data_IF_388259350089
#
_entry.id   IF_388259350089
#
_cell.length_a   1.000
_cell.length_b   1.000
_cell.length_c   1.000
_cell.angle_alpha   90.00
_cell.angle_beta   90.00
_cell.angle_gamma   90.00
#
_symmetry.space_group_name_H-M   'P 1'
#
loop_
_entity.id
_entity.type
_entity.pdbx_description
1 polymer ?
#
# COMPACT_ATOMS: atom_id res chain seq x y z
N UNK A 1 -17.61 19.51 -31.86
CA UNK A 1 -16.24 20.48 -31.81
C UNK A 1 -15.91 20.19 -30.10
N UNK A 2 -14.89 20.18 -29.76
CA UNK A 2 -13.85 20.26 -28.34
C UNK A 2 -14.43 21.92 -27.99
N UNK A 3 -15.00 21.65 -27.09
CA UNK A 3 -15.36 23.86 -26.18
C UNK A 3 -14.28 23.77 -25.59
N UNK A 4 -13.26 23.59 -25.87
CA UNK A 4 -12.29 24.35 -25.18
C UNK A 4 -10.69 24.09 -25.82
N UNK A 5 -10.14 24.61 -25.86
CA UNK A 5 -8.73 25.05 -26.76
C UNK A 5 -7.44 24.96 -25.48
N UNK A 6 -6.87 24.68 -25.84
CA UNK A 6 -5.36 24.43 -25.27
C UNK A 6 -4.97 26.01 -24.88
N UNK A 7 -4.11 26.55 -23.73
CA UNK A 7 -3.55 27.10 -23.13
C UNK A 7 -4.63 28.42 -23.46
N UNK A 8 -5.85 27.94 -23.42
CA UNK A 8 -6.94 28.95 -23.12
C UNK A 8 -7.43 28.86 -21.72
N UNK A 9 -7.98 29.97 -20.67
CA UNK A 9 -8.57 30.03 -19.43
C UNK A 9 -9.99 29.73 -19.55
N UNK A 10 -10.52 28.82 -18.68
CA UNK A 10 -12.26 28.70 -18.52
C UNK A 10 -12.00 28.62 -17.00
N UNK A 11 -13.24 29.48 -16.48
CA UNK A 11 -13.92 29.08 -15.48
C UNK A 11 -14.77 27.52 -15.66
N UNK A 12 -14.55 26.91 -14.03
CA UNK A 12 -15.14 25.69 -13.92
C UNK A 12 -15.72 25.30 -13.18
N UNK A 13 -16.96 24.96 -12.56
CA UNK A 13 -17.46 24.31 -11.36
C UNK A 13 -17.17 22.58 -11.28
N UNK A 14 -16.60 22.45 -9.65
CA UNK A 14 -15.98 20.96 -10.02
C UNK A 14 -17.01 20.32 -9.61
N UNK A 15 -17.59 19.17 -9.91
CA UNK A 15 -18.52 18.38 -9.25
C UNK A 15 -18.45 17.08 -8.91
N UNK A 16 -17.14 16.49 -8.70
CA UNK A 16 -16.27 15.15 -8.26
C UNK A 16 -14.95 15.37 -8.41
N UNK A 17 -14.49 14.32 -7.53
CA UNK A 17 -13.43 13.74 -7.34
C UNK A 17 -12.84 12.87 -8.49
N UNK A 18 -12.41 12.19 -9.23
CA UNK A 18 -11.41 11.32 -9.51
C UNK A 18 -10.67 10.28 -9.19
N UNK A 19 -10.88 9.21 -9.04
CA UNK A 19 -9.67 8.02 -9.08
C UNK A 19 -8.22 8.54 -8.25
N UNK A 20 -7.90 9.49 -8.93
CA UNK A 20 -6.46 10.00 -8.80
C UNK A 20 -6.50 11.13 -7.26
N UNK A 21 -7.72 11.59 -7.56
CA UNK A 21 -7.52 12.52 -6.28
C UNK A 21 -7.92 14.04 -6.95
N UNK A 22 -7.55 14.17 -8.72
CA UNK A 22 -8.24 15.33 -8.95
C UNK A 22 -9.73 15.80 -8.98
N UNK A 23 -10.19 17.15 -9.31
CA UNK A 23 -11.39 17.68 -9.20
C UNK A 23 -12.04 16.90 -10.67
N UNK A 24 -12.95 16.77 -11.07
CA UNK A 24 -13.91 17.11 -12.32
C UNK A 24 -14.65 17.56 -12.09
N UNK A 25 -15.00 18.71 -13.29
CA UNK A 25 -15.60 19.62 -13.78
C UNK A 25 -15.91 19.56 -15.26
N UNK A 26 -16.95 20.37 -15.71
CA UNK A 26 -17.62 19.97 -17.21
C UNK A 26 -17.54 21.37 -17.49
N UNK A 27 -17.64 22.03 -19.04
CA UNK A 27 -17.23 22.92 -20.26
C UNK A 27 -18.16 22.66 -21.21
N UNK A 28 -19.12 22.75 -21.12
CA UNK A 28 -20.48 23.17 -22.38
C UNK A 28 -20.34 21.32 -22.27
N UNK A 29 -20.89 20.20 -21.57
CA UNK A 29 -20.64 19.10 -21.36
C UNK A 29 -18.89 18.29 -21.34
N UNK A 30 -18.18 19.23 -21.79
CA UNK A 30 -16.51 18.22 -22.67
C UNK A 30 -15.93 18.30 -20.17
N UNK A 31 -15.40 16.84 -20.25
CA UNK A 31 -14.95 16.94 -18.65
C UNK A 31 -13.63 17.34 -18.57
N UNK A 32 -13.57 18.13 -17.88
CA UNK A 32 -12.08 18.54 -17.54
C UNK A 32 -11.41 18.14 -15.96
N UNK A 33 -10.41 17.27 -15.77
CA UNK A 33 -9.62 16.54 -15.15
C UNK A 33 -8.76 18.68 -14.57
N UNK A 34 -8.89 18.53 -13.03
CA UNK A 34 -8.16 19.55 -12.00
C UNK A 34 -7.49 19.21 -11.41
N UNK A 35 -6.17 18.92 -10.99
CA UNK A 35 -5.65 18.41 -9.80
C UNK A 35 -5.65 19.92 -9.11
N UNK A 36 -5.87 19.20 -7.77
CA UNK A 36 -5.92 19.83 -6.23
C UNK A 36 -6.81 20.86 -6.09
N UNK A 37 -8.12 20.53 -7.24
CA UNK A 37 -9.60 21.09 -7.35
C UNK A 37 -10.33 20.45 -6.26
N UNK A 38 -10.92 20.86 -5.43
CA UNK A 38 -12.34 19.95 -4.91
C UNK A 38 -13.53 19.97 -5.56
N UNK A 39 -14.45 19.21 -5.17
CA UNK A 39 -16.08 19.31 -5.63
C UNK A 39 -16.42 20.19 -4.36
N UNK A 40 -17.77 21.08 -5.33
CA UNK A 40 -18.10 22.22 -4.57
C UNK A 40 -17.56 23.86 -4.50
N UNK A 41 -16.41 23.88 -5.13
CA UNK A 41 -15.32 24.55 -5.87
C UNK A 41 -15.51 25.67 -7.06
N UNK A 42 -15.70 26.65 -7.30
CA UNK A 42 -15.24 27.33 -8.34
C UNK A 42 -14.17 27.71 -8.64
N UNK A 43 -13.43 27.21 -10.03
CA UNK A 43 -11.97 27.55 -10.35
C UNK A 43 -11.72 27.97 -11.55
N UNK A 44 -10.83 28.67 -11.83
CA UNK A 44 -10.17 29.44 -13.05
C UNK A 44 -9.21 28.46 -13.42
N UNK A 45 -9.42 28.21 -14.52
CA UNK A 45 -8.19 26.54 -14.79
C UNK A 45 -7.64 26.80 -16.30
N UNK A 46 -6.38 26.64 -16.48
CA UNK A 46 -5.65 26.92 -17.55
C UNK A 46 -5.65 25.25 -18.12
N UNK A 47 -6.13 25.51 -19.33
CA UNK A 47 -6.55 23.87 -20.34
C UNK A 47 -4.69 23.77 -20.84
N UNK A 48 -4.69 22.62 -20.47
CA UNK A 48 -3.04 22.27 -20.82
C UNK A 48 -2.99 20.76 -21.74
N UNK A 49 -4.29 20.39 -21.54
CA UNK A 49 -4.32 19.15 -22.35
C UNK A 49 -5.90 18.52 -23.10
N UNK A 50 -5.61 18.22 -24.33
CA UNK A 50 -6.78 18.10 -24.87
C UNK A 50 -7.09 16.72 -25.44
N UNK A 51 -8.50 15.68 -24.91
CA UNK A 51 -8.63 14.58 -25.62
C UNK A 51 -9.72 14.38 -26.55
N UNK A 52 -10.20 13.78 -27.06
CA UNK A 52 -11.40 13.19 -27.78
C UNK A 52 -12.47 13.88 -26.84
N UNK A 53 -12.31 13.04 -25.68
CA UNK A 53 -14.08 13.30 -24.67
C UNK A 53 -13.56 13.74 -23.30
N UNK A 54 -12.38 14.28 -23.07
CA UNK A 54 -11.43 15.10 -21.76
C UNK A 54 -10.66 15.36 -22.16
N UNK A 55 -9.90 16.42 -21.18
CA UNK A 55 -9.11 17.49 -21.06
C UNK A 55 -8.54 17.05 -19.48
N UNK A 56 -7.06 18.13 -19.41
CA UNK A 56 -6.49 18.64 -18.12
C UNK A 56 -6.39 20.02 -18.20
N UNK A 57 -7.26 20.29 -17.03
CA UNK A 57 -6.95 21.59 -16.53
C UNK A 57 -5.68 22.33 -15.45
N UNK A 58 -4.97 22.95 -15.11
CA UNK A 58 -4.14 23.43 -14.50
C UNK A 58 -4.82 24.47 -13.92
N UNK A 59 -5.31 24.20 -11.98
CA UNK A 59 -5.70 25.09 -11.46
C UNK A 59 -4.82 26.44 -11.55
N UNK A 60 -5.36 27.44 -11.61
CA UNK A 60 -4.94 29.01 -11.35
C UNK A 60 -5.38 29.76 -10.14
N UNK A 61 -6.64 30.01 -9.69
CA UNK A 61 -7.10 30.15 -8.90
C UNK A 61 -8.42 29.75 -8.08
N UNK A 62 -8.91 29.58 -7.41
CA UNK A 62 -10.04 29.16 -6.74
C UNK A 62 -10.51 30.03 -6.40
N UNK A 63 -11.91 30.47 -7.06
CA UNK A 63 -12.91 31.90 -6.93
C UNK A 63 -13.97 31.40 -5.54
N UNK A 64 -14.48 30.43 -5.63
CA UNK A 64 -15.23 29.77 -4.55
C UNK A 64 -14.40 28.55 -3.64
N UNK A 65 -14.04 28.61 -2.27
CA UNK A 65 -13.70 27.65 -1.85
C UNK A 65 -14.59 26.47 -1.31
N UNK A 66 -14.51 25.20 -1.69
CA UNK A 66 -14.97 24.13 -0.81
C UNK A 66 -14.89 24.44 0.59
N UNK A 67 -16.14 23.93 1.27
CA UNK A 67 -15.98 23.91 3.27
C UNK A 67 -15.10 23.04 3.40
N UNK A 68 -14.96 22.25 2.90
CA UNK A 68 -14.00 20.99 3.32
C UNK A 68 -12.60 21.02 2.91
N UNK A 69 -12.49 22.01 2.56
CA UNK A 69 -10.91 22.74 2.00
C UNK A 69 -9.96 22.91 3.37
N UNK A 70 -8.93 21.97 3.27
CA UNK A 70 -7.75 22.23 4.39
C UNK A 70 -6.47 22.84 3.92
N UNK A 71 -5.90 23.65 4.63
CA UNK A 71 -4.36 24.29 4.29
C UNK A 71 -3.62 22.55 4.76
N UNK A 72 -2.67 22.34 3.36
CA UNK A 72 -1.85 21.27 4.04
C UNK A 72 -1.01 21.09 4.60
N UNK A 73 -0.76 20.60 5.46
CA UNK A 73 0.14 20.94 6.83
C UNK A 73 1.78 20.62 6.42
N UNK A 74 1.90 19.71 5.02
CA UNK A 74 3.06 19.49 4.32
C UNK A 74 3.36 20.51 3.70
N UNK A 75 4.88 21.18 3.67
CA UNK A 75 5.27 22.67 3.08
C UNK A 75 5.45 22.04 1.47
N UNK A 76 5.57 20.73 1.04
CA UNK A 76 6.41 20.52 -0.07
C UNK A 76 5.01 19.56 -0.73
N UNK A 77 3.33 19.28 -0.40
CA UNK A 77 2.46 18.90 -0.66
C UNK A 77 1.81 19.53 -2.00
N UNK A 78 2.19 20.32 -2.61
CA UNK A 78 1.78 20.51 -4.09
C UNK A 78 3.10 19.69 -5.11
N UNK A 79 4.08 19.71 -4.52
CA UNK A 79 5.41 19.03 -5.49
C UNK A 79 5.65 17.50 -5.28
N UNK A 80 5.21 16.89 -4.23
CA UNK A 80 5.42 15.66 -3.37
C UNK A 80 4.15 14.20 -4.64
N UNK A 81 4.77 13.16 -4.82
CA UNK A 81 3.77 13.19 -5.08
C UNK A 81 3.09 11.68 -3.75
N UNK A 82 3.51 11.88 -2.84
CA UNK A 82 3.24 10.72 -1.95
C UNK A 82 1.82 10.90 -1.35
N UNK A 83 1.01 12.19 -1.48
CA UNK A 83 -0.09 12.36 -0.52
C UNK A 83 -1.22 13.24 -2.35
N UNK A 84 -2.27 13.06 -2.05
CA UNK A 84 -3.12 13.18 -2.77
C UNK A 84 -4.30 14.08 -2.28
N UNK A 85 -4.41 14.11 -1.18
CA UNK A 85 -5.64 14.63 -0.58
C UNK A 85 -5.70 15.26 0.46
N UNK A 86 -4.31 15.57 0.71
CA UNK A 86 -4.02 16.49 2.26
C UNK A 86 -5.17 17.59 2.02
N UNK A 87 -5.38 18.16 1.07
CA UNK A 87 -5.84 19.83 1.00
C UNK A 87 -7.84 19.46 1.00
N UNK A 88 -7.78 18.21 1.77
CA UNK A 88 -9.22 17.53 1.82
C UNK A 88 -9.48 17.22 3.44
N UNK A 89 -11.01 17.58 4.08
CA UNK A 89 -11.07 17.34 5.17
C UNK A 89 -10.89 15.91 5.40
N UNK A 90 -10.54 15.26 6.53
CA UNK A 90 -10.56 13.89 6.48
C UNK A 90 -11.52 13.19 6.45
N UNK A 91 -12.71 13.51 7.04
CA UNK A 91 -13.93 13.33 6.78
C UNK A 91 -14.82 12.67 5.44
N UNK A 92 -14.30 14.15 4.68
CA UNK A 92 -14.46 14.21 3.44
C UNK A 92 -14.02 12.85 2.85
N UNK A 93 -12.83 12.82 2.79
CA UNK A 93 -11.87 11.90 1.92
C UNK A 93 -11.89 10.21 2.46
N UNK A 94 -12.86 9.91 3.99
CA UNK A 94 -13.24 8.54 3.87
C UNK A 94 -15.05 8.66 3.07
N UNK A 95 -15.57 9.97 3.14
CA UNK A 95 -17.03 9.63 2.21
C UNK A 95 -16.68 9.51 0.82
N UNK A 96 -15.74 9.97 -0.02
CA UNK A 96 -14.77 9.70 -1.11
C UNK A 96 -14.59 8.67 -1.78
N UNK A 97 -13.53 8.12 -0.58
CA UNK A 97 -13.33 6.54 -0.63
C UNK A 97 -14.28 5.55 -0.82
N UNK A 98 -15.04 5.49 0.44
CA UNK A 98 -16.23 4.84 0.59
C UNK A 98 -17.18 5.05 -1.20
N UNK A 99 -17.78 6.23 -1.38
CA UNK A 99 -18.22 6.52 -2.20
C UNK A 99 -17.24 5.96 -3.72
N UNK A 100 -16.47 5.67 -3.93
CA UNK A 100 -14.87 5.14 -5.11
C UNK A 100 -15.75 3.66 -5.01
N UNK A 101 -15.33 2.83 -4.09
CA UNK A 101 -15.83 1.13 -4.21
C UNK A 101 -16.82 1.45 -4.27
N UNK A 102 -18.40 2.19 -3.72
CA UNK A 102 -19.38 1.86 -4.38
C UNK A 102 -19.62 1.67 -6.06
N UNK A 103 -19.15 3.07 -6.76
CA UNK A 103 -19.01 3.42 -8.06
C UNK A 103 -18.56 2.67 -8.64
N UNK A 104 -17.39 2.21 -8.06
CA UNK A 104 -16.09 0.59 -9.08
C UNK A 104 -17.44 -0.45 -9.07
N UNK A 105 -18.14 -0.79 -8.04
CA UNK A 105 -18.76 -1.95 -7.45
C UNK A 105 -20.00 -1.92 -8.76
N UNK A 106 -20.31 -1.29 -8.72
CA UNK A 106 -21.79 -0.39 -9.57
C UNK A 106 -21.40 -0.74 -11.19
N UNK A 107 -20.33 -0.18 -11.32
CA UNK A 107 -20.16 0.24 -12.90
C UNK A 107 -19.00 -0.75 -13.30
N UNK A 108 -18.08 -0.82 -13.06
CA UNK A 108 -17.17 -2.24 -13.08
C UNK A 108 -17.69 -3.52 -13.07
N UNK A 109 -18.30 -3.73 -11.75
CA UNK A 109 -18.67 -5.50 -11.56
C UNK A 109 -20.31 -5.52 -11.80
N UNK A 110 -20.84 -4.53 -12.05
CA UNK A 110 -22.33 -4.79 -12.11
C UNK A 110 -22.75 -5.25 -10.90
N UNK A 111 -22.48 -4.61 -9.65
CA UNK A 111 -23.03 -5.29 -8.52
C UNK A 111 -23.17 -4.10 -8.07
N UNK A 112 -24.49 -4.45 -7.45
CA UNK A 112 -26.03 -3.26 -6.91
C UNK A 112 -26.47 -3.43 -5.82
N UNK A 113 -26.51 -4.59 -5.79
CA UNK A 113 -27.42 -5.17 -4.14
C UNK A 113 -26.19 -5.63 -2.94
N UNK A 114 -25.44 -4.89 -2.94
CA UNK A 114 -24.08 -5.38 -1.96
C UNK A 114 -24.02 -3.48 -1.16
N UNK A 115 -23.85 -4.21 0.64
CA UNK A 115 -23.84 -3.41 1.22
C UNK A 115 -21.89 -2.92 1.61
N UNK A 116 -22.19 -1.23 0.94
CA UNK A 116 -20.81 -0.68 1.12
C UNK A 116 -20.60 -0.15 2.13
N UNK A 117 -20.16 -0.66 3.68
CA UNK A 117 -20.01 0.14 4.87
C UNK A 117 -19.27 1.73 4.56
N UNK A 118 -19.27 2.37 5.21
CA UNK A 118 -18.48 4.01 5.49
C UNK A 118 -17.58 3.22 6.07
N UNK A 119 -16.45 4.12 5.46
CA UNK A 119 -14.83 3.53 5.36
C UNK A 119 -14.40 3.82 6.86
N UNK A 120 -13.93 2.82 7.70
CA UNK A 120 -12.57 3.09 8.64
C UNK A 120 -11.91 3.78 8.33
N UNK A 121 -11.74 5.08 9.65
CA UNK A 121 -10.36 5.73 9.19
C UNK A 121 -9.55 5.56 10.76
N UNK A 122 -8.90 6.44 10.64
CA UNK A 122 -8.01 6.93 11.95
C UNK A 122 -8.58 7.99 12.45
N UNK A 123 -8.05 7.72 13.92
CA UNK A 123 -8.39 9.18 15.01
C UNK A 123 -7.33 9.92 14.68
N UNK A 124 -6.21 9.20 14.46
CA UNK A 124 -4.90 10.34 13.91
C UNK A 124 -4.01 9.72 12.83
N UNK A 125 -4.48 10.48 11.85
CA UNK A 125 -3.88 9.87 10.57
C UNK A 125 -2.70 10.04 9.88
N UNK A 126 -1.91 10.61 10.78
CA UNK A 126 -0.66 10.96 10.83
C UNK A 126 0.21 9.90 11.38
N UNK A 127 1.81 9.93 10.91
CA UNK A 127 3.02 9.85 11.40
C UNK A 127 2.38 7.88 11.34
N UNK A 128 1.63 7.35 10.84
CA UNK A 128 1.06 6.21 11.25
C UNK A 128 2.25 5.31 9.83
N UNK A 129 3.06 5.56 9.18
CA UNK A 129 3.93 4.74 8.03
C UNK A 129 5.22 3.81 9.29
N UNK A 130 5.13 2.84 9.04
CA UNK A 130 6.28 2.13 9.67
C UNK A 130 7.44 2.00 8.86
N UNK A 131 7.38 2.24 7.91
CA UNK A 131 7.86 2.38 6.28
C UNK A 131 8.45 3.44 5.62
N UNK A 132 9.51 3.45 5.86
CA UNK A 132 10.16 4.53 4.10
C UNK A 132 10.88 4.18 3.49
N UNK A 133 11.04 4.42 1.97
CA UNK A 133 11.94 4.65 1.32
C UNK A 133 12.06 5.88 0.91
N UNK A 134 13.34 6.23 0.71
CA UNK A 134 13.78 7.71 0.34
C UNK A 134 14.62 7.45 -0.87
N UNK A 135 14.60 8.06 -1.93
CA UNK A 135 15.22 8.07 -3.44
C UNK A 135 16.17 9.33 -2.65
N UNK A 136 17.87 9.12 -3.18
CA UNK A 136 18.47 9.72 -2.99
C UNK A 136 19.16 10.68 -4.00
N UNK A 137 19.61 11.45 -4.08
CA UNK A 137 19.86 11.80 -5.31
C UNK A 137 20.74 13.58 -5.75
N UNK A 138 21.35 13.81 -6.65
CA UNK A 138 21.84 15.15 -6.53
C UNK A 138 20.55 16.11 -6.54
N UNK A 139 20.79 16.99 -5.25
CA UNK A 139 20.08 18.59 -5.44
C UNK A 139 20.74 19.89 -5.95
N UNK A 140 19.84 20.69 -5.68
CA UNK A 140 20.60 22.06 -5.97
C UNK A 140 21.94 22.38 -4.71
N UNK A 141 22.11 21.97 -3.72
CA UNK A 141 22.23 22.19 -2.72
C UNK A 141 23.19 21.30 -2.04
N UNK A 142 23.44 20.40 -3.27
CA UNK A 142 24.18 18.71 -2.47
C UNK A 142 23.25 17.74 -2.37
N UNK A 143 23.29 16.48 -1.54
CA UNK A 143 22.66 15.81 -1.49
C UNK A 143 20.88 16.11 -1.11
N UNK A 144 20.35 15.60 -2.38
CA UNK A 144 18.45 15.57 -1.92
C UNK A 144 18.14 14.38 -1.61
N UNK A 145 17.26 14.23 -0.42
CA UNK A 145 16.45 13.04 -0.02
C UNK A 145 15.25 12.99 0.76
N UNK A 146 14.33 12.43 -0.17
CA UNK A 146 13.10 13.14 0.02
C UNK A 146 12.26 11.43 -0.82
N UNK A 147 10.83 12.74 -1.48
CA UNK A 147 9.88 11.62 -2.53
C UNK A 147 10.17 11.89 -3.88
N UNK A 148 9.32 11.14 -5.00
CA UNK A 148 9.16 11.84 -6.49
C UNK A 148 8.01 12.58 -6.38
N UNK A 149 8.37 13.45 -6.91
CA UNK A 149 7.43 14.51 -7.39
C UNK A 149 6.78 13.52 -8.31
N UNK A 150 5.14 14.25 -9.09
CA UNK A 150 4.53 13.93 -9.07
C UNK A 150 4.76 13.17 -10.71
N UNK A 151 4.56 12.35 -11.28
CA UNK A 151 4.74 11.61 -12.86
C UNK A 151 6.23 11.90 -13.35
N UNK A 152 7.11 11.70 -12.30
CA UNK A 152 8.59 11.91 -12.23
C UNK A 152 9.34 11.23 -11.24
N UNK A 153 10.65 11.13 -11.82
CA UNK A 153 11.44 10.85 -11.25
C UNK A 153 12.58 11.79 -9.94
N UNK A 154 12.05 13.04 -10.54
CA UNK A 154 12.59 14.05 -9.90
C UNK A 154 12.53 14.03 -8.70
N UNK A 155 13.63 13.76 -7.82
CA UNK A 155 13.25 13.93 -6.29
C UNK A 155 13.03 15.48 -5.84
N UNK A 156 11.81 15.47 -4.59
CA UNK A 156 11.37 16.45 -4.03
C UNK A 156 11.97 16.65 -2.25
N UNK A 157 13.42 17.46 -2.20
CA UNK A 157 13.60 17.20 -1.37
C UNK A 157 12.84 17.72 0.04
N UNK A 158 13.36 16.63 1.06
CA UNK A 158 12.26 17.55 2.37
C UNK A 158 13.36 17.20 3.40
N UNK A 159 13.03 17.63 4.55
CA UNK A 159 13.05 17.56 6.20
C UNK A 159 12.37 16.75 6.85
N UNK A 160 11.14 16.88 6.72
CA UNK A 160 10.50 16.18 7.42
C UNK A 160 9.16 15.64 6.32
N UNK A 161 8.38 14.76 6.54
CA UNK A 161 7.25 13.93 6.09
C UNK A 161 6.04 13.32 7.10
N UNK A 162 5.26 14.00 7.01
CA UNK A 162 3.90 14.00 7.99
C UNK A 162 3.04 12.73 8.09
N UNK A 163 3.71 11.81 7.32
CA UNK A 163 2.74 10.23 7.01
C UNK A 163 4.33 9.32 7.26
N UNK A 164 5.43 10.03 7.54
CA UNK A 164 6.20 8.68 8.30
C UNK A 164 6.38 9.01 9.71
N UNK A 165 6.92 7.61 10.01
CA UNK A 165 7.55 7.87 11.74
C UNK A 165 8.62 9.10 11.93
N UNK A 166 8.34 9.39 12.83
CA UNK A 166 8.87 11.12 13.40
C UNK A 166 10.52 10.87 13.39
N UNK A 167 11.10 9.65 14.01
CA UNK A 167 12.41 9.57 13.59
C UNK A 167 13.04 9.63 12.59
N UNK A 168 12.17 8.98 11.62
CA UNK A 168 12.74 9.18 10.11
C UNK A 168 13.26 11.01 9.24
N UNK A 169 12.85 11.97 10.14
CA UNK A 169 13.56 12.99 10.17
C UNK A 169 14.88 13.20 10.47
N UNK A 170 15.43 12.49 11.74
CA UNK A 170 16.56 12.32 11.91
C UNK A 170 17.32 11.73 11.71
N UNK A 171 16.85 10.29 11.04
CA UNK A 171 17.86 9.46 10.56
C UNK A 171 17.87 9.97 8.64
N UNK A 172 17.20 10.72 8.60
CA UNK A 172 17.30 11.53 7.35
C UNK A 172 18.29 12.79 7.19
N UNK A 173 18.18 13.44 8.23
CA UNK A 173 19.21 14.76 8.54
C UNK A 173 20.71 13.60 8.75
N UNK A 174 21.01 12.88 9.60
CA UNK A 174 21.97 12.38 9.85
C UNK A 174 22.69 11.24 8.96
N UNK A 175 21.77 10.87 7.97
CA UNK A 175 22.57 10.10 6.51
C UNK A 175 22.48 11.24 5.66
N UNK A 176 21.81 12.61 5.30
CA UNK A 176 22.27 13.61 4.33
C UNK A 176 23.78 13.98 4.72
N UNK A 177 24.06 14.85 5.85
CA UNK A 177 24.98 15.19 6.51
C UNK A 177 26.21 14.01 6.19
N UNK A 178 26.31 13.01 6.44
CA UNK A 178 27.11 12.13 6.53
C UNK A 178 27.40 12.02 4.70
N UNK A 179 26.58 11.89 4.31
CA UNK A 179 27.26 11.62 2.27
C UNK A 179 27.35 13.02 2.15
N UNK A 180 27.11 14.34 2.67
CA UNK A 180 27.54 15.36 1.96
C UNK A 180 29.20 15.46 2.62
N UNK A 181 29.13 15.33 4.27
CA UNK A 181 30.77 15.13 4.74
C UNK A 181 31.58 14.32 4.03
N UNK A 182 31.35 13.18 3.80
CA UNK A 182 32.61 12.73 3.51
C UNK A 182 32.21 12.02 1.38
N UNK A 183 31.49 13.22 0.68
CA UNK A 183 31.37 13.48 -0.86
C UNK A 183 31.28 12.30 -0.89
N UNK A 184 29.83 11.15 -0.99
CA UNK A 184 29.46 10.11 -1.13
C UNK A 184 29.20 10.36 -2.51
N UNK A 185 29.22 9.42 -3.44
CA UNK A 185 28.78 9.61 -4.69
C UNK A 185 27.11 9.06 -4.57
N UNK A 186 26.33 10.06 -5.31
CA UNK A 186 25.09 9.95 -5.14
C UNK A 186 24.69 8.47 -6.64
N UNK A 187 23.82 7.82 -6.81
CA UNK A 187 23.11 7.10 -7.65
C UNK A 187 22.41 8.30 -8.77
N UNK A 188 22.78 8.22 -10.07
CA UNK A 188 21.99 8.97 -11.20
C UNK A 188 21.13 7.89 -11.82
N UNK A 189 19.84 7.90 -12.09
CA UNK A 189 19.24 7.07 -12.67
C UNK A 189 19.39 7.14 -14.08
N UNK A 190 19.79 8.00 -14.80
CA UNK A 190 19.96 8.48 -16.27
C UNK A 190 21.30 7.96 -16.58
N UNK A 191 22.18 8.30 -15.94
CA UNK A 191 23.55 7.49 -16.13
C UNK A 191 23.82 6.14 -16.02
N UNK A 192 23.42 6.05 -14.78
CA UNK A 192 23.37 4.74 -13.90
C UNK A 192 24.53 4.84 -13.09
N UNK A 193 25.19 5.55 -12.76
CA UNK A 193 26.98 5.91 -12.04
C UNK A 193 26.43 6.35 -10.61
N UNK A 194 27.48 6.36 -9.58
CA UNK A 194 27.24 6.88 -8.39
C UNK A 194 27.02 5.62 -7.26
N UNK A 195 26.94 5.54 -6.05
CA UNK A 195 26.68 5.17 -4.99
C UNK A 195 25.29 4.64 -4.39
N UNK A 196 25.10 5.49 -3.94
CA UNK A 196 23.65 5.56 -2.67
C UNK A 196 22.38 5.88 -3.82
N UNK A 197 22.10 5.04 -3.89
CA UNK A 197 20.31 5.00 -4.33
C UNK A 197 19.48 5.35 -3.40
N UNK A 198 19.15 4.89 -2.20
CA UNK A 198 17.81 4.92 -1.41
C UNK A 198 17.85 4.56 -0.21
N UNK A 199 17.40 5.19 0.85
CA UNK A 199 17.57 4.93 2.65
C UNK A 199 16.34 4.31 2.27
N UNK A 200 16.20 2.72 3.10
CA UNK A 200 15.31 2.44 3.56
C UNK A 200 15.37 2.67 5.14
N UNK A 201 14.02 2.72 5.94
CA UNK A 201 13.66 2.78 6.94
C UNK A 201 12.50 1.59 7.47
N UNK A 202 12.94 0.99 8.41
CA UNK A 202 11.66 0.14 8.86
C UNK A 202 11.27 0.62 10.65
N UNK A 203 10.33 0.40 11.40
CA UNK A 203 10.29 1.07 12.47
C UNK A 203 9.45 0.41 13.56
N UNK A 204 9.57 -0.78 13.96
CA UNK A 204 8.32 -1.29 15.00
C UNK A 204 7.18 -0.32 15.92
N UNK A 205 6.31 -0.32 15.82
CA UNK A 205 5.49 0.50 15.95
C UNK A 205 5.16 -0.17 17.75
N UNK A 206 4.94 -1.53 18.15
CA UNK A 206 4.81 -1.91 19.42
C UNK A 206 6.34 -2.11 19.88
N UNK A 207 7.31 -2.65 19.17
CA UNK A 207 8.98 -3.28 19.60
C UNK A 207 9.54 -1.31 20.15
N UNK A 208 9.36 -0.68 19.35
CA UNK A 208 10.09 0.71 18.46
C UNK A 208 11.26 0.55 18.37
N UNK A 209 11.73 -0.61 17.37
CA UNK A 209 13.34 -1.36 17.34
C UNK A 209 12.87 -0.76 15.79
N UNK A 210 13.65 -0.37 15.48
CA UNK A 210 14.39 0.47 13.99
C UNK A 210 15.69 -0.17 13.82
N UNK A 211 15.08 0.32 11.98
CA UNK A 211 16.46 -0.39 11.16
C UNK A 211 16.34 0.57 9.92
N UNK A 212 17.59 0.69 9.78
CA UNK A 212 17.95 1.68 8.53
C UNK A 212 19.24 0.72 7.40
N UNK A 213 18.55 0.83 6.42
CA UNK A 213 19.07 0.08 5.28
C UNK A 213 19.10 1.41 3.99
N UNK A 214 20.21 1.15 3.77
CA UNK A 214 20.85 1.69 2.48
C UNK A 214 21.42 1.27 1.41
N UNK A 215 20.51 1.44 0.49
CA UNK A 215 20.45 0.67 -0.80
C UNK A 215 21.79 1.60 -1.55
N UNK A 216 22.55 0.56 -2.28
CA UNK A 216 23.88 0.90 -2.90
C UNK A 216 23.97 0.14 -4.32
N UNK A 217 24.66 1.19 -5.18
CA UNK A 217 24.66 0.59 -6.57
C UNK A 217 26.58 0.41 -6.76
N UNK A 218 26.79 -0.51 -5.00
CA UNK A 218 28.10 -0.92 -5.25
C UNK A 218 28.09 -2.55 -3.77
N UNK A 219 29.11 -2.65 -3.35
CA UNK A 219 29.02 -3.54 -2.32
C UNK A 219 29.61 -3.22 -0.54
N UNK A 220 29.96 -1.66 -0.82
CA UNK A 220 30.68 -0.73 0.55
C UNK A 220 30.15 0.36 0.11
N UNK A 221 29.93 0.66 1.76
CA UNK A 221 30.04 2.34 1.82
C UNK A 221 30.80 2.70 2.45
N UNK A 222 31.89 3.57 1.93
CA UNK A 222 32.65 4.53 2.43
C UNK A 222 32.85 4.83 3.83
N UNK A 223 33.58 4.94 5.06
CA UNK A 223 32.84 5.72 6.46
C UNK A 223 31.87 4.55 6.86
N UNK A 224 31.27 3.84 6.50
CA UNK A 224 30.52 2.95 7.13
C UNK A 224 29.90 2.92 8.33
N UNK A 225 30.99 2.53 9.27
CA UNK A 225 31.86 3.00 10.61
C UNK A 225 31.20 4.06 11.49
N UNK A 226 31.74 5.64 10.80
CA UNK A 226 31.17 6.26 11.43
C UNK A 226 29.49 6.56 10.71
N UNK A 227 28.92 6.20 10.07
CA UNK A 227 27.78 6.29 9.93
C UNK A 227 26.89 5.40 10.91
N UNK A 228 27.48 4.29 11.13
CA UNK A 228 26.60 3.02 12.28
C UNK A 228 27.08 4.11 13.45
N UNK A 229 28.07 4.69 13.80
CA UNK A 229 28.18 5.44 15.55
C UNK A 229 27.31 6.31 15.57
N UNK A 230 26.93 7.20 14.40
CA UNK A 230 25.70 8.37 14.19
C UNK A 230 24.27 7.88 14.39
N UNK A 231 24.13 6.71 13.40
CA UNK A 231 23.04 6.05 13.56
C UNK A 231 22.53 5.41 15.12
N UNK A 232 23.31 4.51 15.95
CA UNK A 232 23.25 3.76 17.05
C UNK A 232 22.60 5.32 17.97
N UNK A 233 22.71 6.73 17.69
CA UNK A 233 21.88 7.59 18.84
C UNK A 233 20.76 7.61 18.75
N UNK A 234 20.10 6.92 17.74
CA UNK A 234 18.85 7.30 17.45
C UNK A 234 18.25 5.96 18.69
N UNK A 235 17.24 6.45 18.78
CA UNK A 235 16.34 5.97 20.32
C UNK A 235 15.71 4.57 19.28
N UNK A 236 15.88 3.03 19.67
CA UNK A 236 15.32 2.21 18.78
C UNK A 236 16.60 1.84 17.73
N UNK A 237 17.05 2.09 17.64
CA UNK A 237 18.21 1.52 16.93
C UNK A 237 18.69 0.17 17.08
N UNK A 238 18.38 -1.08 16.08
CA UNK A 238 19.07 -2.31 16.55
C UNK A 238 19.46 -2.91 15.37
N UNK A 239 19.61 -1.93 13.94
CA UNK A 239 19.76 -2.81 12.57
C UNK A 239 20.21 -2.16 12.02
N UNK A 240 21.66 -1.87 10.99
CA UNK A 240 21.89 -0.92 10.32
C UNK A 240 22.68 -1.88 9.00
N UNK A 241 22.09 -1.94 7.37
CA UNK A 241 22.05 -2.79 7.29
C UNK A 241 22.48 -2.13 5.62
N UNK A 242 23.32 -2.68 4.40
CA UNK A 242 23.10 -2.28 3.22
C UNK A 242 22.60 -3.39 2.29
N UNK A 243 21.84 -2.62 1.36
CA UNK A 243 21.46 -3.56 0.23
C UNK A 243 21.47 -2.88 -1.19
N UNK A 244 22.55 -4.63 -1.39
CA UNK A 244 23.04 -4.26 -2.85
C UNK A 244 21.96 -4.50 -3.84
N UNK A 245 21.90 -3.20 -4.96
CA UNK A 245 21.12 -3.34 -5.93
C UNK A 245 22.13 -2.41 -7.03
N UNK A 246 22.51 -3.47 -7.82
CA UNK A 246 23.10 -2.99 -9.28
C UNK A 246 22.48 -3.11 -10.38
N UNK A 247 21.06 -3.66 -10.52
CA UNK A 247 20.01 -3.71 -11.16
C UNK A 247 19.67 -2.47 -11.70
N UNK A 248 19.70 -2.04 -13.30
CA UNK A 248 19.07 -0.68 -13.94
C UNK A 248 17.70 -0.85 -14.03
N UNK A 249 16.91 -0.84 -13.05
CA UNK A 249 15.57 -1.37 -12.97
C UNK A 249 14.94 -0.44 -12.05
N UNK A 250 13.78 -0.34 -11.91
CA UNK A 250 12.96 0.62 -10.95
C UNK A 250 12.44 -0.24 -9.73
N UNK A 251 13.27 -1.82 -9.41
CA UNK A 251 13.47 -2.01 -8.48
C UNK A 251 14.26 -1.63 -7.16
N UNK A 252 13.37 -1.19 -6.37
CA UNK A 252 14.03 -0.57 -5.45
C UNK A 252 15.45 -1.30 -4.35
N UNK A 253 15.04 -2.63 -3.84
CA UNK A 253 15.94 -3.34 -2.76
C UNK A 253 16.85 -4.82 -4.23
N UNK A 254 17.98 -4.31 -3.72
CA UNK A 254 18.51 -5.89 -4.59
C UNK A 254 18.35 -7.54 -3.45
N UNK A 255 18.54 -8.30 -4.22
CA UNK A 255 18.54 -9.54 -3.37
C UNK A 255 19.77 -9.80 -2.07
N UNK A 256 20.55 -9.23 -2.21
CA UNK A 256 21.72 -9.06 -1.35
C UNK A 256 21.81 -8.46 -0.27
N UNK A 257 21.57 -8.22 1.41
CA UNK A 257 21.47 -7.84 2.65
C UNK A 257 23.21 -7.77 3.05
N UNK A 258 23.75 -7.02 3.13
CA UNK A 258 24.58 -6.65 4.59
C UNK A 258 24.45 -6.15 5.45
N UNK A 259 24.93 -6.96 6.48
CA UNK A 259 24.66 -6.71 8.07
C UNK A 259 25.86 -5.84 8.53
N UNK A 260 25.87 -4.04 8.77
CA UNK A 260 27.05 -3.14 9.29
C UNK A 260 27.04 -3.37 10.91
N UNK A 261 25.38 -3.28 11.11
CA UNK A 261 25.79 -3.63 12.95
C UNK A 261 24.42 -4.05 13.36
N UNK A 262 24.24 -4.58 14.31
CA UNK A 262 23.15 -5.27 15.12
C UNK A 262 22.28 -6.59 14.85
N UNK A 263 21.40 -6.42 14.26
CA UNK A 263 20.45 -7.28 14.20
C UNK A 263 20.13 -6.99 12.07
N UNK A 264 19.74 -8.92 11.52
CA UNK A 264 19.56 -8.61 10.27
C UNK A 264 17.78 -8.18 10.17
N UNK A 265 17.32 -8.53 11.39
CA UNK A 265 15.78 -7.94 11.01
C UNK A 265 15.44 -7.21 12.47
N UNK A 266 14.27 -6.62 12.20
CA UNK A 266 12.99 -5.92 13.33
C UNK A 266 11.90 -6.44 13.98
N UNK A 267 12.04 -6.61 15.12
CA UNK A 267 10.24 -7.53 15.61
C UNK A 267 9.33 -6.24 15.74
N UNK A 268 7.93 -6.76 15.30
CA UNK A 268 6.70 -5.74 15.50
C UNK A 268 5.73 -6.62 16.19
N UNK A 269 4.62 -6.21 16.59
CA UNK A 269 3.18 -6.96 16.59
C UNK A 269 1.73 -6.57 16.41
N UNK A 270 1.10 -7.16 15.94
CA UNK A 270 -0.19 -6.60 15.37
C UNK A 270 -1.25 -7.62 16.45
N UNK A 271 -1.84 -6.92 17.40
CA UNK A 271 -2.70 -7.67 17.99
C UNK A 271 -2.26 -8.59 19.05
N UNK A 272 -0.58 -8.47 19.13
CA UNK A 272 -0.19 -9.49 20.00
C UNK A 272 0.47 -10.79 19.23
N UNK A 273 0.09 -10.73 17.96
CA UNK A 273 1.03 -11.99 17.42
C UNK A 273 3.04 -10.91 16.79
N UNK A 274 3.38 -11.61 16.95
CA UNK A 274 4.82 -11.09 16.75
C UNK A 274 5.34 -11.56 15.75
N UNK A 275 6.12 -10.37 14.83
CA UNK A 275 6.44 -11.03 13.60
C UNK A 275 7.99 -10.26 13.30
N UNK A 276 8.98 -11.02 12.88
CA UNK A 276 10.37 -10.84 12.21
C UNK A 276 10.39 -10.33 11.18
N UNK A 277 10.95 -9.02 11.06
CA UNK A 277 10.78 -7.90 9.83
C UNK A 277 11.99 -7.99 9.19
N UNK A 278 12.52 -8.74 7.81
CA UNK A 278 13.68 -8.10 6.99
C UNK A 278 13.47 -7.21 6.25
N UNK A 279 14.69 -6.32 5.66
CA UNK A 279 14.57 -5.46 5.19
C UNK A 279 13.56 -5.66 3.65
N UNK A 280 13.49 -6.89 3.47
CA UNK A 280 13.25 -7.31 1.91
C UNK A 280 11.55 -8.30 2.27
N UNK A 281 11.42 -8.58 3.62
CA UNK A 281 9.89 -8.81 3.86
C UNK A 281 8.58 -7.58 3.45
N UNK A 282 7.59 -8.36 2.97
CA UNK A 282 6.79 -7.43 2.94
C UNK A 282 5.75 -7.13 4.59
N UNK A 283 5.55 -6.18 4.78
CA UNK A 283 4.46 -6.36 5.76
C UNK A 283 4.26 -4.49 6.03
N UNK A 284 2.59 -4.38 5.89
CA UNK A 284 1.82 -3.49 6.09
C UNK A 284 2.65 -2.52 6.86
N UNK A 285 2.26 -1.01 6.06
CA UNK A 285 2.99 0.10 6.30
C UNK A 285 2.31 0.99 7.15
N UNK A 286 0.86 0.52 7.96
CA UNK A 286 0.52 1.29 9.05
C UNK A 286 -0.44 -0.34 9.64
N UNK A 287 0.61 -0.55 10.49
CA UNK A 287 0.41 -1.22 11.60
C UNK A 287 -1.53 -1.50 12.57
N UNK A 288 -1.51 0.35 13.00
CA UNK A 288 -3.45 0.53 13.38
C UNK A 288 -4.25 0.24 12.18
N UNK A 289 -4.01 0.48 11.11
CA UNK A 289 -5.61 0.05 10.41
C UNK A 289 -5.12 -0.93 9.56
N UNK A 290 -4.40 -1.78 9.72
CA UNK A 290 -3.40 -3.38 9.36
C UNK A 290 -4.30 -4.31 10.72
N UNK A 291 -4.53 -3.77 11.67
CA UNK A 291 -5.04 -4.76 12.68
C UNK A 291 -6.34 -4.53 12.60
N UNK A 292 -7.19 -3.33 12.11
CA UNK A 292 -8.66 -3.10 12.13
C UNK A 292 -8.84 -3.65 10.96
N UNK A 293 -7.97 -3.79 9.64
CA UNK A 293 -8.18 -4.67 8.53
C UNK A 293 -8.28 -5.92 8.64
N UNK A 294 -7.25 -6.74 9.59
CA UNK A 294 -7.11 -8.12 10.01
C UNK A 294 -8.40 -8.30 10.24
N UNK A 295 -8.59 -8.24 11.51
CA UNK A 295 -9.82 -7.92 12.24
C UNK A 295 -11.42 -8.20 11.71
N UNK A 296 -11.62 -7.32 10.86
CA UNK A 296 -12.33 -7.29 9.78
C UNK A 296 -12.53 -8.21 9.21
N UNK A 297 -11.74 -9.22 8.66
CA UNK A 297 -11.50 -10.09 7.61
C UNK A 297 -11.96 -11.20 8.58
N UNK A 298 -11.07 -12.08 9.73
CA UNK A 298 -11.97 -12.22 10.83
C UNK A 298 -13.24 -12.71 11.39
N UNK A 299 -13.83 -11.49 11.28
CA UNK A 299 -15.06 -11.07 11.73
C UNK A 299 -16.19 -11.52 10.76
N UNK A 300 -15.61 -11.36 9.53
CA UNK A 300 -16.49 -11.51 8.24
C UNK A 300 -16.59 -12.98 7.96
N UNK A 301 -15.98 -13.28 8.35
CA UNK A 301 -15.43 -15.06 7.95
C UNK A 301 -16.47 -15.67 9.18
N UNK A 302 -16.45 -14.90 9.82
CA UNK A 302 -17.62 -15.49 11.31
C UNK A 302 -17.38 -16.80 12.06
N UNK A 303 -16.14 -17.38 12.26
CA UNK A 303 -15.41 -18.74 12.02
C UNK A 303 -16.07 -19.39 13.17
N UNK A 304 -16.77 -20.02 13.67
CA UNK A 304 -16.82 -21.44 14.97
C UNK A 304 -15.97 -22.07 15.23
N UNK A 305 -14.72 -22.47 14.84
CA UNK A 305 -13.49 -22.99 15.63
C UNK A 305 -12.81 -24.56 14.77
N UNK A 306 -14.14 -24.83 13.96
CA UNK A 306 -13.93 -26.23 12.79
C UNK A 306 -13.64 -25.98 11.59
N UNK A 307 -13.73 -24.59 10.97
CA UNK A 307 -13.22 -24.05 9.97
C UNK A 307 -11.69 -24.36 9.67
N UNK A 308 -11.78 -24.94 8.23
CA UNK A 308 -10.46 -25.24 7.54
C UNK A 308 -10.42 -23.74 6.69
N UNK A 309 -9.12 -23.03 6.63
CA UNK A 309 -9.20 -21.52 6.01
C UNK A 309 -8.03 -22.49 5.01
N UNK A 310 -8.46 -21.80 3.62
CA UNK A 310 -7.01 -21.87 2.94
C UNK A 310 -6.91 -20.14 2.84
N UNK A 311 -5.41 -19.45 3.08
CA UNK A 311 -5.11 -18.14 3.06
C UNK A 311 -4.00 -18.17 1.68
N UNK A 312 -4.35 -17.73 0.53
CA UNK A 312 -3.85 -17.79 -0.97
C UNK A 312 -3.27 -15.97 -0.89
N UNK A 313 -1.64 -16.04 -1.80
CA UNK A 313 -1.11 -14.71 -1.37
C UNK A 313 -0.97 -14.52 0.47
N UNK A 314 -0.63 -15.80 1.27
CA UNK A 314 -0.38 -15.71 2.33
C UNK A 314 0.90 -14.81 2.73
N UNK A 315 2.01 -14.19 1.56
CA UNK A 315 2.97 -13.69 2.41
C UNK A 315 4.16 -14.16 3.38
N UNK A 316 4.54 -13.52 4.78
CA UNK A 316 4.89 -13.73 6.03
C UNK A 316 3.90 -14.61 6.20
N UNK A 317 2.79 -14.84 6.58
CA UNK A 317 1.78 -15.43 7.21
C UNK A 317 0.88 -14.46 7.79
N UNK A 318 0.84 -13.42 7.92
CA UNK A 318 0.35 -12.07 8.41
C UNK A 318 -1.40 -12.26 8.55
N UNK A 319 -1.94 -12.67 7.42
CA UNK A 319 -3.41 -13.00 8.08
C UNK A 319 -3.45 -14.48 7.74
N UNK A 320 -2.53 -15.46 7.92
CA UNK A 320 -2.90 -16.66 7.96
C UNK A 320 -3.31 -16.57 10.32
N UNK A 321 -2.27 -16.12 10.65
CA UNK A 321 -2.11 -16.18 11.71
C UNK A 321 -3.33 -15.95 12.66
N UNK A 322 -3.94 -14.37 12.28
CA UNK A 322 -4.95 -13.98 12.79
C UNK A 322 -5.83 -14.77 12.54
N UNK A 323 -6.17 -15.81 11.50
CA UNK A 323 -7.06 -16.56 11.09
C UNK A 323 -6.89 -17.71 11.86
N UNK A 324 -5.50 -18.41 12.45
CA UNK A 324 -5.16 -19.45 12.92
C UNK A 324 -5.92 -19.22 14.42
N UNK A 325 -6.18 -17.91 15.03
CA UNK A 325 -6.80 -18.00 16.52
C UNK A 325 -7.78 -18.57 16.56
N UNK A 326 -8.84 -18.82 15.08
CA UNK A 326 -10.53 -18.86 15.20
C UNK A 326 -10.47 -20.10 14.64
N UNK A 327 -9.39 -20.85 13.27
CA UNK A 327 -9.58 -21.49 12.55
C UNK A 327 -9.35 -22.84 12.97
N UNK A 328 -10.06 -24.34 12.89
CA UNK A 328 -9.56 -25.20 13.50
C UNK A 328 -7.90 -25.37 12.63
N UNK A 329 -7.56 -25.46 11.40
CA UNK A 329 -6.83 -25.09 10.72
C UNK A 329 -6.66 -24.27 9.29
N UNK A 330 -5.13 -23.65 9.29
CA UNK A 330 -5.30 -22.84 7.81
C UNK A 330 -4.11 -23.33 7.33
N UNK A 331 -4.43 -23.10 6.01
CA UNK A 331 -3.12 -23.48 5.00
C UNK A 331 -2.61 -22.35 4.02
N UNK A 332 -1.51 -21.48 4.40
CA UNK A 332 -1.15 -20.54 3.73
C UNK A 332 -0.24 -20.92 2.23
N UNK A 333 -0.53 -20.65 1.23
CA UNK A 333 0.00 -20.87 0.03
C UNK A 333 0.91 -19.40 -0.74
N UNK A 334 1.75 -19.50 -1.06
CA UNK A 334 2.68 -18.04 -1.95
C UNK A 334 3.61 -18.69 -2.32
N UNK A 335 4.16 -18.19 -3.68
CA UNK A 335 4.79 -17.99 -4.82
C UNK A 335 6.31 -17.83 -4.06
N UNK A 336 7.03 -17.25 -3.20
CA UNK A 336 8.09 -16.36 -2.74
C UNK A 336 8.49 -17.56 -1.59
N UNK A 337 9.79 -18.26 -1.67
CA UNK A 337 10.20 -19.41 -0.66
C UNK A 337 10.47 -18.36 0.60
N UNK A 338 11.10 -17.45 0.63
CA UNK A 338 11.81 -16.85 1.78
C UNK A 338 10.60 -16.21 2.07
N UNK A 339 9.33 -15.83 2.18
CA UNK A 339 8.28 -15.47 2.48
C UNK A 339 7.53 -16.52 3.37
N UNK A 340 7.69 -17.67 2.66
CA UNK A 340 7.21 -18.89 3.14
C UNK A 340 8.22 -19.28 4.58
N UNK A 341 9.21 -19.41 4.21
CA UNK A 341 10.39 -19.41 5.07
C UNK A 341 10.21 -18.71 6.79
N UNK A 342 9.67 -16.69 6.66
CA UNK A 342 9.13 -16.17 7.39
C UNK A 342 8.06 -16.45 7.79
N UNK A 343 7.09 -17.16 7.14
CA UNK A 343 5.49 -17.54 7.73
C UNK A 343 5.86 -18.94 8.77
N UNK A 344 6.87 -19.34 8.89
CA UNK A 344 6.82 -20.94 9.51
C UNK A 344 7.36 -19.99 10.86
N UNK A 345 8.78 -19.17 10.89
CA UNK A 345 9.12 -19.17 11.92
C UNK A 345 8.32 -17.98 12.36
N UNK A 346 7.19 -17.28 12.10
CA UNK A 346 6.68 -16.56 12.87
C UNK A 346 5.45 -16.94 13.53
N UNK A 347 5.31 -18.32 12.85
CA UNK A 347 3.78 -19.39 13.25
C UNK A 347 4.39 -19.71 14.98
N UNK A 348 6.05 -20.70 14.69
CA UNK A 348 6.66 -21.05 15.67
C UNK A 348 6.98 -19.88 16.74
N UNK A 349 7.10 -18.70 16.18
CA UNK A 349 7.33 -17.61 17.38
C UNK A 349 6.28 -17.53 18.33
N UNK A 350 5.01 -17.71 17.55
CA UNK A 350 3.74 -17.06 18.59
C UNK A 350 2.69 -18.27 18.78
N UNK A 351 3.83 -19.81 18.62
CA UNK A 351 2.86 -20.90 19.13
C UNK A 351 1.78 -21.47 18.17
N UNK A 352 1.69 -21.08 17.33
CA UNK A 352 1.02 -21.39 16.76
C UNK A 352 1.03 -22.62 15.34
N UNK A 353 0.37 -23.45 16.06
CA UNK A 353 0.57 -24.78 15.30
C UNK A 353 -0.41 -25.46 14.66
N UNK A 354 -1.81 -24.83 14.17
CA UNK A 354 -2.30 -24.92 13.68
C UNK A 354 -2.42 -24.33 11.96
N UNK A 355 -1.07 -23.46 11.88
CA UNK A 355 -0.83 -23.05 10.51
C UNK A 355 0.19 -23.68 9.59
N UNK A 356 -0.04 -24.17 8.48
CA UNK A 356 0.86 -24.70 7.52
C UNK A 356 1.18 -23.81 6.23
N UNK A 357 2.43 -24.18 6.06
CA UNK A 357 2.59 -23.09 4.50
C UNK A 357 3.30 -23.69 3.58
N UNK A 358 3.07 -23.93 2.49
CA UNK A 358 3.17 -24.18 1.37
C UNK A 358 3.62 -23.31 -0.28
N UNK A 359 4.84 -23.78 -0.50
CA UNK A 359 5.54 -22.85 -1.80
C UNK A 359 4.73 -23.07 -2.94
N UNK A 360 4.44 -22.51 -3.33
CA UNK A 360 3.95 -22.24 -4.88
C UNK A 360 2.92 -21.37 -5.38
N UNK A 361 2.23 -21.62 -7.06
CA UNK A 361 1.32 -20.85 -7.26
C UNK A 361 -0.18 -21.78 -6.14
N UNK A 362 -1.00 -20.89 -6.26
CA UNK A 362 -1.84 -21.34 -5.38
C UNK A 362 -2.93 -22.09 -6.65
N UNK A 363 -2.80 -21.50 -7.72
CA UNK A 363 -4.11 -22.70 -8.55
C UNK A 363 -2.98 -23.93 -9.42
N UNK A 364 -1.62 -24.56 -8.56
CA UNK A 364 -1.33 -25.78 -8.59
C UNK A 364 -1.17 -25.99 -7.48
N UNK A 365 -1.09 -25.63 -6.26
CA UNK A 365 -0.79 -26.17 -5.12
C UNK A 365 -2.32 -26.14 -4.86
N UNK A 366 -3.57 -25.75 -4.72
CA UNK A 366 -4.57 -26.02 -4.06
C UNK A 366 -5.41 -27.27 -4.34
N UNK A 367 -4.85 -27.08 -6.03
CA UNK A 367 -6.06 -28.32 -6.66
C UNK A 367 -5.11 -30.03 -6.30
N UNK A 368 -3.83 -29.97 -6.02
CA UNK A 368 -3.19 -31.02 -5.38
C UNK A 368 -3.67 -31.46 -4.14
N UNK A 369 -3.41 -30.26 -2.72
CA UNK A 369 -4.24 -31.02 -1.65
C UNK A 369 -5.34 -31.49 -1.94
N UNK A 370 -6.19 -30.52 -2.43
CA UNK A 370 -7.07 -31.68 -2.08
C UNK A 370 -7.37 -32.88 -2.83
N UNK A 371 -6.32 -33.20 -3.92
CA UNK A 371 -6.89 -34.20 -4.59
C UNK A 371 -5.55 -35.27 -3.65
N UNK A 372 -4.95 -35.06 -3.26
CA UNK A 372 -3.70 -35.58 -2.34
C UNK A 372 -3.63 -35.62 -0.91
N UNK A 373 -4.63 -35.06 -0.45
CA UNK A 373 -4.57 -34.53 0.97
C UNK A 373 -6.08 -34.69 1.63
N UNK A 374 -7.05 -34.47 0.68
CA UNK A 374 -8.16 -34.52 0.90
C UNK A 374 -8.84 -33.22 1.62
N UNK A 375 -8.19 -32.10 1.71
CA UNK A 375 -8.27 -31.14 2.50
C UNK A 375 -9.24 -30.07 1.64
N UNK A 376 -10.62 -29.93 2.47
CA UNK A 376 -11.59 -29.31 1.82
C UNK A 376 -11.58 -27.82 2.53
N UNK A 377 -11.82 -27.00 1.86
CA UNK A 377 -11.84 -25.77 2.32
C UNK A 377 -12.80 -24.99 2.83
N UNK A 378 -13.30 -24.78 4.08
CA UNK A 378 -14.78 -24.19 4.03
C UNK A 378 -14.86 -22.55 3.85
N UNK A 379 -13.46 -21.96 4.04
CA UNK A 379 -13.12 -20.50 3.97
C UNK A 379 -12.22 -20.12 3.18
N UNK A 380 -11.85 -19.58 1.90
CA UNK A 380 -11.12 -19.02 1.39
C UNK A 380 -10.56 -17.28 1.22
N UNK A 381 -9.50 -17.09 2.06
CA UNK A 381 -9.34 -15.87 1.83
C UNK A 381 -7.97 -15.26 1.39
N UNK A 382 -8.19 -14.56 0.34
CA UNK A 382 -7.30 -13.55 -0.71
C UNK A 382 -6.67 -12.26 -0.50
N UNK A 383 -5.69 -11.97 -0.62
CA UNK A 383 -4.89 -10.66 -0.60
C UNK A 383 -4.15 -10.58 -1.59
N UNK A 384 -4.33 -10.29 -3.00
CA UNK A 384 -4.15 -10.07 -4.15
C UNK A 384 -3.42 -8.73 -4.05
N UNK A 385 -2.33 -8.55 -5.35
CA UNK A 385 -1.51 -7.65 -5.27
C UNK A 385 -2.34 -6.45 -6.32
N UNK A 386 -2.18 -5.24 -6.04
CA UNK A 386 -2.90 -4.70 -6.78
C UNK A 386 -3.85 -4.78 -8.80
N UNK A 387 -2.95 -5.85 -9.37
CA UNK A 387 -3.56 -6.17 -10.14
C UNK A 387 -5.53 -7.33 -10.07
N UNK A 388 -5.29 -7.31 -9.18
CA UNK A 388 -6.33 -8.53 -8.42
C UNK A 388 -5.83 -10.08 -8.61
N UNK A 389 -6.62 -11.12 -8.82
CA UNK A 389 -6.52 -12.45 -8.43
C UNK A 389 -6.33 -12.55 -10.47
N UNK A 390 -5.61 -13.63 -10.52
CA UNK A 390 -4.98 -14.16 -11.84
C UNK A 390 -6.52 -14.94 -11.92
N UNK A 391 -6.79 -15.26 -13.73
CA UNK A 391 -7.94 -16.10 -13.94
C UNK A 391 -8.14 -17.30 -13.51
N UNK A 392 -7.11 -18.00 -13.28
CA UNK A 392 -6.97 -19.65 -12.98
C UNK A 392 -7.02 -19.74 -11.24
N UNK A 393 -6.63 -18.81 -10.50
CA UNK A 393 -6.64 -18.87 -9.12
C UNK A 393 -8.21 -18.21 -9.04
N UNK A 394 -9.25 -17.51 -9.63
CA UNK A 394 -10.79 -16.98 -9.88
C UNK A 394 -11.31 -18.99 -9.76
N UNK A 395 -11.03 -19.26 -11.04
CA UNK A 395 -11.54 -20.83 -11.51
C UNK A 395 -11.11 -22.02 -10.30
N UNK A 396 -10.01 -22.15 -9.83
CA UNK A 396 -9.83 -22.55 -8.59
C UNK A 396 -10.82 -22.47 -7.53
N UNK A 397 -11.13 -21.33 -7.26
CA UNK A 397 -11.47 -21.19 -6.28
C UNK A 397 -13.05 -21.25 -6.47
N UNK A 398 -13.66 -20.93 -7.79
CA UNK A 398 -14.71 -21.72 -8.27
C UNK A 398 -15.20 -23.09 -8.22
N UNK A 399 -13.90 -23.60 -8.53
CA UNK A 399 -14.12 -24.94 -8.16
C UNK A 399 -14.04 -26.24 -6.97
N UNK A 400 -13.23 -25.18 -5.73
CA UNK A 400 -12.84 -25.36 -4.69
C UNK A 400 -14.32 -25.47 -3.98
N UNK A 401 -15.25 -24.93 -4.62
CA UNK A 401 -16.24 -23.99 -3.93
C UNK A 401 -16.41 -23.80 -2.54
N UNK A 402 -15.88 -23.22 -1.56
CA UNK A 402 -16.07 -23.11 -0.62
C UNK A 402 -17.18 -22.01 -0.18
N UNK A 403 -17.63 -22.43 0.95
CA UNK A 403 -18.73 -21.36 1.92
C UNK A 403 -18.64 -20.38 1.60
N UNK A 404 -17.58 -19.71 2.09
CA UNK A 404 -16.97 -18.32 2.03
C UNK A 404 -15.95 -18.20 1.29
N UNK A 405 -15.73 -16.83 0.51
CA UNK A 405 -14.73 -16.19 0.17
C UNK A 405 -14.59 -14.89 1.03
N UNK A 406 -13.49 -15.00 1.89
CA UNK A 406 -12.64 -13.39 2.35
C UNK A 406 -11.76 -12.69 1.20
N UNK A 407 -12.20 -11.54 0.53
CA UNK A 407 -11.60 -11.21 -0.53
C UNK A 407 -10.88 -9.68 0.14
N UNK A 408 -9.68 -9.47 0.71
CA UNK A 408 -8.89 -8.30 0.97
C UNK A 408 -8.79 -7.51 -0.20
N UNK A 409 -8.55 -6.45 -0.88
CA UNK A 409 -8.24 -5.74 -2.35
C UNK A 409 -7.58 -4.34 -1.44
N UNK A 410 -6.21 -3.80 -2.41
CA UNK A 410 -5.82 -2.62 -2.37
C UNK A 410 -6.56 -1.72 -3.46
N UNK A 411 -7.40 -2.35 -4.23
CA UNK A 411 -7.94 -1.65 -5.79
C UNK A 411 -9.00 -1.90 -5.66
N UNK A 412 -10.08 -1.14 -5.32
CA UNK A 412 -11.59 -1.12 -5.37
C UNK A 412 -11.66 -1.80 -7.14
N UNK A 413 -11.22 -1.11 -8.26
CA UNK A 413 -11.43 -1.65 -9.93
C UNK A 413 -11.32 -3.17 -10.12
N UNK A 414 -10.19 -3.57 -9.81
CA UNK A 414 -9.62 -4.94 -9.57
C UNK A 414 -10.50 -5.98 -8.53
N UNK A 415 -11.04 -5.50 -7.46
CA UNK A 415 -11.96 -5.96 -6.49
C UNK A 415 -13.22 -6.28 -7.07
N UNK A 416 -13.91 -5.25 -7.91
CA UNK A 416 -15.12 -5.05 -8.60
C UNK A 416 -15.41 -6.27 -9.52
N UNK A 417 -14.00 -6.15 -10.82
CA UNK A 417 -13.53 -6.87 -11.81
C UNK A 417 -13.93 -8.45 -11.41
N UNK A 418 -13.37 -9.07 -10.20
CA UNK A 418 -12.93 -10.60 -9.95
C UNK A 418 -14.49 -10.85 -9.14
N UNK A 419 -15.04 -10.13 -8.38
CA UNK A 419 -16.48 -10.54 -7.57
C UNK A 419 -17.18 -10.18 -8.56
N UNK A 420 -17.30 -9.70 -9.91
CA UNK A 420 -18.11 -10.26 -11.15
C UNK A 420 -17.99 -11.88 -11.17
N UNK A 421 -16.15 -11.96 -11.71
CA UNK A 421 -16.42 -13.44 -12.01
C UNK A 421 -16.52 -14.24 -10.87
N UNK A 422 -16.81 -14.21 -9.86
CA UNK A 422 -17.03 -14.47 -8.30
C UNK A 422 -18.55 -14.91 -8.57
N UNK A 423 -18.94 -14.08 -8.80
CA UNK A 423 -20.55 -13.84 -8.44
C UNK A 423 -21.14 -14.58 -9.86
N UNK A 424 -20.70 -14.25 -11.08
CA UNK A 424 -21.61 -15.13 -11.99
C UNK A 424 -21.67 -16.81 -11.85
N UNK A 425 -20.19 -17.17 -11.00
CA UNK A 425 -19.78 -18.49 -10.27
C UNK A 425 -20.66 -18.63 -9.54
N UNK A 426 -21.50 -18.54 -8.74
CA UNK A 426 -22.23 -17.92 -7.90
C UNK A 426 -22.27 -17.78 -6.77
N UNK A 427 -21.44 -17.07 -6.30
CA UNK A 427 -21.46 -16.59 -4.92
C UNK A 427 -21.86 -14.97 -5.15
N UNK A 428 -22.72 -14.48 -3.80
CA UNK A 428 -23.40 -13.50 -3.36
C UNK A 428 -22.12 -12.58 -2.49
N UNK A 429 -22.53 -11.88 -3.36
CA UNK A 429 -21.39 -10.64 -2.89
C UNK A 429 -22.55 -9.66 -1.72
N UNK A 430 -22.14 -10.17 -0.18
CA UNK A 430 -22.72 -10.21 0.89
C UNK A 430 -22.59 -8.11 1.46
N UNK A 431 -21.17 -8.15 1.82
CA UNK A 431 -21.18 -7.03 2.23
C UNK A 431 -19.44 -6.82 2.02
N UNK A 432 -19.18 -5.24 1.94
CA UNK A 432 -17.67 -4.80 1.59
C UNK A 432 -17.76 -3.29 2.66
N UNK A 433 -16.00 -4.07 2.94
CA UNK A 433 -16.17 -2.57 3.95
C UNK A 433 -14.72 -2.15 3.73
N UNK A 434 -14.58 -0.77 3.13
CA UNK A 434 -13.54 -0.05 3.30
C UNK A 434 -12.48 0.47 4.25
N UNK A 435 -11.29 0.54 4.64
CA UNK A 435 -10.61 0.10 5.45
C UNK A 435 -9.66 1.57 4.68
N UNK A 436 -9.60 2.61 5.75
CA UNK A 436 -8.55 3.82 5.26
C UNK A 436 -6.77 3.30 5.76
N UNK A 437 -6.22 2.65 4.78
CA UNK A 437 -4.93 1.73 5.30
C UNK A 437 -3.94 3.28 5.00
N UNK A 438 -4.36 3.80 3.93
CA UNK A 438 -3.30 5.47 3.58
C UNK A 438 -3.83 6.10 3.35
N UNK A 439 -4.38 7.28 4.66
CA UNK A 439 -4.92 8.59 4.91
C UNK A 439 -4.04 9.47 4.52
N UNK A 440 -4.81 10.28 3.64
CA UNK A 440 -4.33 11.61 3.03
C UNK A 440 -3.82 11.20 0.93
N UNK A 441 -4.18 9.83 1.54
CA UNK A 441 -3.68 9.55 -0.25
C UNK A 441 -5.28 8.57 -0.60
N UNK A 442 -5.13 8.98 -1.96
CA UNK A 442 -6.65 8.31 -2.71
C UNK A 442 -6.67 6.56 -2.78
N UNK A 443 -5.24 5.92 -1.99
CA UNK A 443 -5.44 4.46 -2.03
C UNK A 443 -6.69 4.00 -0.81
N UNK A 444 -7.31 3.26 -1.13
CA UNK A 444 -8.36 2.41 -0.14
C UNK A 444 -8.37 1.09 0.17
N UNK A 445 -8.18 0.28 1.16
CA UNK A 445 -8.29 -1.09 1.25
C UNK A 445 -9.63 -1.56 1.72
N UNK A 446 -9.70 -2.94 1.01
CA UNK A 446 -11.11 -3.39 1.14
C UNK A 446 -11.39 -4.73 1.89
N UNK A 447 -12.15 -5.20 2.53
CA UNK A 447 -12.85 -6.71 3.14
C UNK A 447 -14.02 -6.63 2.29
N UNK A 448 -13.91 -7.67 1.94
CA UNK A 448 -15.74 -8.29 1.40
C UNK A 448 -15.97 -9.88 1.44
N UNK A 449 -16.68 -9.76 2.19
CA UNK A 449 -17.12 -10.76 2.42
C UNK A 449 -18.41 -11.74 1.24
N UNK A 450 -17.74 -12.72 0.61
CA UNK A 450 -18.80 -13.65 -0.51
C UNK A 450 -19.27 -14.94 0.66
N UNK A 451 -20.68 -15.58 -0.13
CA UNK A 451 -20.97 -16.99 0.03
C UNK A 451 -21.24 -17.37 -0.95
N UNK A 452 -21.67 -18.55 -1.04
CA UNK A 452 -22.23 -19.34 -2.23
C UNK A 452 -23.13 -20.54 -0.95
N UNK A 453 -24.59 -20.71 -1.78
CA UNK A 453 -25.43 -21.53 -0.75
C UNK A 453 -25.04 -22.71 -0.94
N UNK A 454 -24.86 -23.57 -0.24
CA UNK A 454 -24.54 -25.20 -0.43
C UNK A 454 -25.92 -25.72 -1.44
N UNK A 455 -26.02 -26.04 -2.66
CA UNK A 455 -26.38 -26.89 -3.15
C UNK A 455 -27.08 -28.26 -2.35
N UNK A 456 -27.99 -28.26 -1.17
CA UNK A 456 -28.93 -29.62 -0.73
C UNK A 456 -28.56 -30.57 -1.95
#
# INVERSE_FOLDING_TARGET
>A
MIPVEKNKTYEIKIAALGSNGEGIGRIEGYTVFVEGALPRETCRVLIVKTRKHFGYGKLLEILTPSPDRREPCCPVAKQCGGCQLQHLSYATQLAYKTKEVQDDLERIGGITDVTVRPAIGMDAPWRYRNKAQFPVGQGKDGCAIGFYAKRSHRIVDTKQCFLQNERNDAIVALVRDFLNEFQIPLYDEETHTGLVRHILTRIGRSSGEVMVCIVLNGKRLPHSEVLVERLQRIEGMVSVVLNVNREKTNVILGRKIITLWGKDTITDSLDGIEFEISPLSFYQVNPVQTEVLYEKAVELADLKGDETVLDLYCGIGTISLFFARKARQVFGVEIVPEAIADARKNAERNNITNATFAVGAAEEVIPRLYREEGIAADVVVVDPPRKGCDARLLETILQIAPEKVVYVSCNPATLARDLAVLAAGGYHVREVQPVDQFPHTNHIENVCLLTRERKI
#
